data_IF_632125746923
#
_entry.id   IF_632125746923
#
_cell.length_a   1.000
_cell.length_b   1.000
_cell.length_c   1.000
_cell.angle_alpha   90.00
_cell.angle_beta   90.00
_cell.angle_gamma   90.00
#
_symmetry.space_group_name_H-M   'P 1'
#
loop_
_entity.id
_entity.type
_entity.pdbx_description
1 polymer ?
#
# COMPACT_ATOMS: atom_id res chain seq x y z
N UNK A 1 0.19 5.02 51.50
CA UNK A 1 -0.96 5.06 50.50
C UNK A 1 -0.36 5.69 49.10
N UNK A 2 0.70 7.31 48.99
CA UNK A 2 1.85 7.42 47.77
C UNK A 2 2.65 6.28 47.56
N UNK A 3 3.12 5.46 48.15
CA UNK A 3 4.38 4.57 47.30
C UNK A 3 3.37 3.41 46.24
N UNK A 4 2.13 3.00 46.59
CA UNK A 4 1.03 2.40 46.14
C UNK A 4 0.74 3.08 45.03
N UNK A 5 0.08 4.33 44.66
CA UNK A 5 -0.04 4.77 43.48
C UNK A 5 1.28 5.15 42.52
N UNK A 6 2.68 4.98 43.08
CA UNK A 6 3.71 4.92 41.65
C UNK A 6 3.73 3.44 41.37
N UNK A 7 3.45 3.34 42.16
CA UNK A 7 3.75 0.96 41.66
C UNK A 7 2.31 1.15 40.47
N UNK A 8 0.93 1.77 40.65
CA UNK A 8 0.23 1.46 39.90
C UNK A 8 0.05 2.01 38.59
N UNK A 9 0.96 3.44 38.92
CA UNK A 9 1.33 4.11 37.62
C UNK A 9 2.28 3.55 36.87
N UNK A 10 3.42 2.92 37.28
CA UNK A 10 4.55 2.01 37.00
C UNK A 10 4.40 0.70 36.33
N UNK A 11 2.94 0.08 36.95
CA UNK A 11 2.41 -0.90 36.05
C UNK A 11 1.71 -0.72 35.01
N UNK A 12 1.18 0.59 34.79
CA UNK A 12 -0.04 0.69 33.94
C UNK A 12 0.66 1.00 32.60
N UNK A 13 1.92 1.65 33.24
CA UNK A 13 2.80 2.10 31.48
C UNK A 13 3.40 0.90 31.16
N UNK A 14 4.08 -0.01 31.73
CA UNK A 14 4.51 -1.47 31.38
C UNK A 14 3.78 -1.95 30.39
N UNK A 15 2.24 -2.13 30.96
CA UNK A 15 0.99 -2.69 30.39
C UNK A 15 0.68 -2.21 29.12
N UNK A 16 0.81 -0.55 28.32
CA UNK A 16 0.83 -0.38 27.87
C UNK A 16 2.02 -0.65 26.52
N UNK A 17 3.16 -0.66 26.85
CA UNK A 17 4.21 -1.42 25.74
C UNK A 17 4.61 -2.81 25.39
N UNK A 18 3.60 -3.69 25.74
CA UNK A 18 3.67 -5.25 25.93
C UNK A 18 2.65 -5.41 24.71
N UNK A 19 1.87 -5.08 24.18
CA UNK A 19 0.85 -5.12 23.04
C UNK A 19 1.44 -4.62 21.67
N UNK A 20 3.18 -4.53 21.37
CA UNK A 20 3.67 -4.08 20.08
C UNK A 20 4.07 -5.67 19.61
N UNK A 21 3.01 -6.34 18.48
CA UNK A 21 3.23 -7.20 17.87
C UNK A 21 4.08 -6.24 16.56
N UNK A 22 5.32 -6.08 17.06
CA UNK A 22 6.52 -5.44 15.55
C UNK A 22 6.31 -7.04 14.42
N UNK A 23 5.60 -6.64 13.33
CA UNK A 23 5.60 -7.91 12.21
C UNK A 23 6.82 -7.67 11.56
N UNK A 24 7.52 -8.48 10.72
CA UNK A 24 8.81 -7.91 9.82
C UNK A 24 8.43 -7.37 8.71
N UNK A 25 7.31 -7.85 8.57
CA UNK A 25 6.31 -6.79 7.13
C UNK A 25 6.22 -5.37 7.42
N UNK A 26 5.87 -5.03 8.96
CA UNK A 26 5.39 -3.46 9.18
C UNK A 26 6.75 -2.47 8.58
N UNK A 27 8.12 -2.37 8.64
CA UNK A 27 9.01 -1.48 7.72
C UNK A 27 8.48 -1.23 6.50
N UNK A 28 8.27 -2.40 5.77
CA UNK A 28 8.42 -2.46 4.24
C UNK A 28 6.34 -1.35 4.25
N UNK A 29 5.69 -1.68 4.50
CA UNK A 29 4.69 -1.32 4.87
C UNK A 29 4.89 0.16 4.93
N UNK A 30 5.83 0.89 6.25
CA UNK A 30 5.47 2.38 6.22
C UNK A 30 6.46 2.85 5.45
N UNK A 31 7.67 2.35 4.39
CA UNK A 31 8.16 2.80 3.27
C UNK A 31 7.43 2.83 2.01
N UNK A 32 6.43 1.96 1.58
CA UNK A 32 5.50 2.10 0.87
C UNK A 32 4.52 3.14 1.34
N UNK A 33 4.25 3.66 2.22
CA UNK A 33 3.33 4.46 2.59
C UNK A 33 4.29 5.64 2.31
N UNK A 34 4.69 5.65 2.94
CA UNK A 34 5.89 6.99 3.09
C UNK A 34 6.11 7.33 0.66
N UNK A 35 6.21 6.14 0.46
CA UNK A 35 6.73 6.65 -0.81
C UNK A 35 5.07 7.01 -1.72
N UNK A 36 4.01 6.10 -1.04
CA UNK A 36 2.78 6.31 -1.63
C UNK A 36 1.90 8.13 -2.41
N UNK A 37 2.23 8.69 -1.77
CA UNK A 37 2.15 10.20 -2.18
C UNK A 37 3.25 10.44 -3.45
N UNK A 38 4.19 10.46 -3.38
CA UNK A 38 5.76 10.90 -4.29
C UNK A 38 6.10 10.08 -5.76
N UNK A 39 6.56 8.76 -5.74
CA UNK A 39 6.33 7.13 -6.06
C UNK A 39 5.18 6.80 -6.27
N UNK A 40 4.17 6.55 -6.11
CA UNK A 40 3.01 5.70 -6.11
C UNK A 40 3.64 4.13 -7.20
N UNK A 41 3.75 4.33 -8.25
CA UNK A 41 4.98 3.25 -8.86
C UNK A 41 5.61 2.50 -7.75
N UNK A 42 7.08 3.03 -7.19
CA UNK A 42 7.62 2.44 -6.04
C UNK A 42 7.32 1.87 -5.50
N UNK A 43 6.00 2.39 -4.60
CA UNK A 43 5.13 1.87 -3.78
C UNK A 43 4.63 0.40 -3.78
N UNK A 44 4.02 0.48 -5.09
CA UNK A 44 3.49 -0.40 -5.82
C UNK A 44 4.24 -1.87 -5.80
N UNK A 45 5.58 -1.30 -6.67
CA UNK A 45 6.80 -2.38 -6.53
C UNK A 45 7.29 -2.78 -5.17
N UNK A 46 6.94 -2.36 -3.99
CA UNK A 46 7.52 -2.73 -3.04
C UNK A 46 6.11 -3.21 -2.77
N UNK A 47 4.87 -3.41 -2.39
CA UNK A 47 3.82 -4.11 -1.83
C UNK A 47 3.43 -5.58 -2.77
N UNK A 48 3.83 -5.11 -4.17
CA UNK A 48 4.01 -7.07 -4.97
C UNK A 48 4.82 -7.42 -4.38
N UNK A 49 6.22 -6.97 -3.82
CA UNK A 49 7.21 -7.78 -2.99
C UNK A 49 6.98 -8.69 -2.21
N UNK A 50 5.29 -8.60 -1.52
CA UNK A 50 5.08 -9.11 -0.71
C UNK A 50 4.74 -10.77 -1.06
N UNK A 51 5.22 -11.85 -1.04
CA UNK A 51 5.21 -13.29 -1.14
C UNK A 51 4.01 -13.84 -0.02
N UNK A 52 2.54 -14.28 -0.83
CA UNK A 52 1.83 -14.57 -0.63
C UNK A 52 0.73 -13.93 0.80
N UNK A 53 0.51 -12.75 0.30
CA UNK A 53 0.04 -11.78 1.26
C UNK A 53 -1.58 -12.30 1.96
N UNK A 54 -1.94 -13.29 1.79
CA UNK A 54 -3.07 -14.43 2.27
C UNK A 54 -2.61 -14.87 3.12
N UNK A 55 -1.23 -15.43 3.79
CA UNK A 55 -0.90 -15.97 4.59
C UNK A 55 -0.25 -14.77 5.70
N UNK A 56 -0.43 -13.78 5.66
CA UNK A 56 -0.32 -12.31 6.51
C UNK A 56 -1.28 -12.65 7.68
N UNK A 57 -0.97 -12.14 9.01
CA UNK A 57 -2.26 -11.92 10.00
C UNK A 57 -3.10 -10.68 9.54
N UNK A 58 -4.23 -10.97 10.00
CA UNK A 58 -5.37 -10.31 9.41
C UNK A 58 -5.08 -8.56 9.35
N UNK A 59 -4.76 -8.08 10.66
CA UNK A 59 -4.24 -6.71 10.69
C UNK A 59 -3.19 -6.50 9.37
N UNK A 60 -2.19 -6.98 9.16
CA UNK A 60 -1.55 -6.89 8.13
C UNK A 60 -1.80 -6.84 6.59
N UNK A 61 -2.56 -8.20 6.39
CA UNK A 61 -3.88 -8.17 5.33
C UNK A 61 -4.22 -7.07 4.51
N UNK A 62 -5.05 -6.78 5.90
CA UNK A 62 -6.10 -5.59 5.64
C UNK A 62 -4.98 -4.54 5.39
N UNK A 63 -4.02 -3.79 5.76
CA UNK A 63 -3.32 -2.90 5.39
C UNK A 63 -2.70 -2.98 4.20
N UNK A 64 -2.06 -4.52 3.77
CA UNK A 64 -2.06 -4.34 2.37
C UNK A 64 -2.64 -4.27 1.38
N UNK A 65 -4.00 -4.84 1.35
CA UNK A 65 -5.53 -4.51 0.77
C UNK A 65 -5.62 -3.01 0.39
N UNK A 66 -5.31 -2.13 1.41
CA UNK A 66 -5.55 -0.91 1.47
C UNK A 66 -4.70 -0.03 0.65
N UNK A 67 -2.98 -0.18 0.85
CA UNK A 67 -1.91 0.37 0.18
C UNK A 67 -1.89 -0.38 -1.14
N UNK A 68 -2.22 -1.54 -1.76
CA UNK A 68 -2.01 -1.98 -2.51
C UNK A 68 -3.22 -1.24 -3.61
N UNK A 69 -4.38 -1.28 -3.11
CA UNK A 69 -5.73 -0.60 -4.40
C UNK A 69 -5.07 0.42 -4.18
N UNK A 70 -4.55 1.61 -2.84
CA UNK A 70 -4.11 2.90 -3.28
C UNK A 70 -2.48 3.28 -4.36
N UNK A 71 -2.40 2.52 -4.59
CA UNK A 71 -1.04 2.53 -5.16
C UNK A 71 -1.48 2.24 -7.14
N UNK A 72 -2.68 1.30 -6.92
CA UNK A 72 -2.61 0.84 -8.54
C UNK A 72 -3.98 2.07 -8.50
N UNK A 73 -4.68 2.70 -8.08
CA UNK A 73 -5.58 4.11 -8.19
C UNK A 73 -4.73 5.18 -8.66
N UNK A 74 -3.60 5.37 -7.96
CA UNK A 74 -2.64 6.51 -8.34
C UNK A 74 -1.73 6.23 -9.35
N UNK A 75 -1.46 5.26 -9.70
CA UNK A 75 -0.75 4.53 -10.53
C UNK A 75 -1.59 4.45 -12.18
N UNK A 76 -2.86 3.97 -11.90
CA UNK A 76 -3.76 4.56 -12.98
C UNK A 76 -3.64 5.99 -13.86
N UNK A 77 -3.82 5.98 -14.72
CA UNK A 77 -3.73 7.32 -15.65
C UNK A 77 -5.01 7.01 -16.56
N UNK A 78 -6.12 7.53 -16.14
CA UNK A 78 -7.33 7.76 -16.98
C UNK A 78 -6.96 8.39 -18.27
N UNK A 79 -6.95 7.84 -19.05
CA UNK A 79 -7.02 8.35 -20.67
C UNK A 79 -8.43 8.92 -21.06
N UNK A 80 -8.12 10.27 -20.50
CA UNK A 80 -9.19 11.47 -20.64
C UNK A 80 -9.26 12.27 -22.22
N UNK A 81 -8.23 12.20 -22.51
CA UNK A 81 -8.00 12.34 -24.30
C UNK A 81 -8.01 11.24 -25.60
N UNK A 82 -9.19 11.86 -25.91
CA UNK A 82 -9.47 11.01 -27.39
C UNK A 82 -8.64 10.55 -28.43
N UNK A 83 -8.04 11.58 -28.46
CA UNK A 83 -6.57 12.58 -29.15
C UNK A 83 -5.92 10.67 -29.34
N UNK A 84 -5.49 9.86 -28.56
CA UNK A 84 -4.74 8.67 -28.52
C UNK A 84 -5.26 7.48 -29.09
N UNK A 85 -7.01 7.65 -28.82
CA UNK A 85 -7.84 6.06 -29.23
C UNK A 85 -8.14 6.80 -30.70
N UNK A 86 -8.16 7.83 -30.94
CA UNK A 86 -8.46 8.23 -32.73
C UNK A 86 -7.13 7.88 -33.29
N UNK A 87 -6.08 8.08 -32.73
CA UNK A 87 -5.04 7.61 -33.52
C UNK A 87 -4.95 5.88 -33.67
N UNK A 88 -5.36 5.27 -32.64
CA UNK A 88 -5.52 3.74 -32.75
C UNK A 88 -6.54 3.25 -33.73
N UNK A 89 -7.44 3.71 -33.94
CA UNK A 89 -8.38 3.96 -34.62
C UNK A 89 -7.84 3.65 -36.01
N UNK A 90 -7.43 4.87 -36.21
CA UNK A 90 -6.93 5.14 -37.48
C UNK A 90 -5.55 4.17 -38.02
N UNK A 91 -5.11 4.23 -37.19
CA UNK A 91 -3.89 3.24 -37.59
C UNK A 91 -4.48 1.83 -38.07
N UNK A 92 -5.71 1.25 -37.05
CA UNK A 92 -6.47 -0.03 -37.26
C UNK A 92 -6.59 0.37 -38.88
N UNK A 93 -7.77 1.02 -38.82
CA UNK A 93 -8.05 1.07 -40.49
C UNK A 93 -7.26 1.01 -41.07
N UNK A 94 -6.53 1.89 -41.00
CA UNK A 94 -5.03 1.61 -42.63
C UNK A 94 -4.69 0.34 -42.52
N UNK A 95 -4.00 -0.27 -41.54
CA UNK A 95 -3.83 -1.62 -41.42
C UNK A 95 -5.16 -2.40 -42.19
N UNK A 96 -5.70 -3.02 -41.97
CA UNK A 96 -7.00 -3.17 -42.98
C UNK A 96 -7.46 -2.83 -44.63
N UNK A 97 -6.85 -1.67 -44.53
CA UNK A 97 -7.25 -0.76 -46.10
C UNK A 97 -5.22 -1.39 -46.82
N UNK A 98 -4.46 -2.11 -46.34
CA UNK A 98 -3.01 -2.80 -46.63
C UNK A 98 -3.23 -4.24 -47.18
N UNK A 99 -4.69 -4.72 -46.60
CA UNK A 99 -4.63 -6.35 -46.89
C UNK A 99 -5.21 -6.22 -47.74
#
# INVERSE_FOLDING_TARGET
MKRHIHLILFLSIVSLGACQKQSHIFPLFQEAEILMGSRPDSSLYLLESVQSPENLPVAEYASWCLLITQAWDKNYVEHTSDSLIDVAEQKQLIKEMDL
#
